data_IF_250170424423
#
_entry.id   IF_250170424423
#
_cell.length_a   1.000
_cell.length_b   1.000
_cell.length_c   1.000
_cell.angle_alpha   90.00
_cell.angle_beta   90.00
_cell.angle_gamma   90.00
#
_symmetry.space_group_name_H-M   'P 1'
#
loop_
_entity.id
_entity.type
_entity.pdbx_description
1 polymer ?
#
# COMPACT_ATOMS: atom_id res chain seq x y z
N UNK A 1 -27.83 -38.96 -6.80
CA UNK A 1 -27.18 -37.51 -7.11
C UNK A 1 -26.33 -37.86 -6.25
N UNK A 2 -24.68 -37.95 -6.27
CA UNK A 2 -23.42 -38.13 -5.46
C UNK A 2 -22.70 -36.45 -5.02
N UNK A 3 -23.01 -36.03 -4.49
CA UNK A 3 -22.09 -34.36 -4.36
C UNK A 3 -20.16 -35.01 -4.01
N UNK A 4 -19.70 -34.64 -5.15
CA UNK A 4 -18.42 -34.32 -4.98
C UNK A 4 -17.94 -33.72 -4.57
N UNK A 5 -17.55 -33.38 -2.75
CA UNK A 5 -16.79 -32.39 -2.35
C UNK A 5 -15.26 -32.73 -3.15
N UNK A 6 -15.08 -31.71 -3.33
CA UNK A 6 -13.36 -31.30 -3.82
C UNK A 6 -12.94 -30.97 -2.20
N UNK A 7 -12.21 -31.69 -1.49
CA UNK A 7 -10.84 -31.26 -0.69
C UNK A 7 -9.79 -31.00 -1.13
N UNK A 8 -10.06 -29.82 -1.40
CA UNK A 8 -8.71 -28.75 -1.41
C UNK A 8 -7.71 -28.82 -0.60
N UNK A 9 -6.55 -30.30 -0.40
CA UNK A 9 -5.42 -30.39 0.19
C UNK A 9 -4.63 -29.09 -0.38
N UNK A 10 -4.81 -28.58 0.80
CA UNK A 10 -3.41 -27.24 0.54
C UNK A 10 -2.39 -27.76 1.03
N UNK A 11 -1.73 -28.21 0.42
CA UNK A 11 -0.12 -28.99 0.46
C UNK A 11 0.67 -27.60 0.27
N UNK A 12 1.05 -26.81 1.56
CA UNK A 12 1.47 -25.82 1.24
C UNK A 12 2.06 -24.64 2.66
N UNK A 13 1.04 -24.97 3.70
CA UNK A 13 1.08 -24.62 4.96
C UNK A 13 1.68 -25.71 6.22
N UNK A 14 2.19 -26.17 6.14
CA UNK A 14 2.79 -27.63 7.20
C UNK A 14 3.99 -26.72 8.12
N UNK A 15 4.83 -25.64 7.88
CA UNK A 15 5.59 -25.29 8.74
C UNK A 15 5.40 -24.11 9.93
N UNK A 16 3.93 -23.60 9.28
CA UNK A 16 3.19 -22.52 10.19
C UNK A 16 2.48 -22.83 11.34
N UNK A 17 1.63 -24.39 10.75
CA UNK A 17 0.60 -24.57 11.50
C UNK A 17 0.60 -25.02 12.80
N UNK A 18 2.00 -25.45 13.10
CA UNK A 18 2.49 -25.89 14.61
C UNK A 18 2.56 -24.37 16.00
N UNK A 19 2.81 -23.20 15.45
CA UNK A 19 3.05 -22.24 16.25
C UNK A 19 2.19 -21.74 16.05
N UNK A 20 1.41 -21.06 15.69
CA UNK A 20 -0.23 -20.55 16.07
C UNK A 20 -1.33 -21.51 16.07
N UNK A 21 -2.10 -22.24 16.84
CA UNK A 21 -2.76 -23.28 17.50
C UNK A 21 -4.47 -22.63 16.30
N UNK A 22 -5.49 -23.72 16.56
CA UNK A 22 -6.61 -22.90 16.31
C UNK A 22 -7.39 -22.09 16.38
N UNK A 23 -7.49 -22.05 17.51
CA UNK A 23 -8.28 -21.02 18.86
C UNK A 23 -7.71 -19.47 18.51
N UNK A 24 -6.11 -19.57 18.65
CA UNK A 24 -5.76 -18.63 18.35
C UNK A 24 -5.52 -17.54 16.38
N UNK A 25 -5.31 -18.99 15.59
CA UNK A 25 -6.03 -18.39 14.09
C UNK A 25 -7.57 -17.97 14.14
N UNK A 26 -8.29 -18.57 14.84
CA UNK A 26 -9.69 -18.18 14.80
C UNK A 26 -9.75 -16.12 15.31
N UNK A 27 -8.75 -16.16 16.50
CA UNK A 27 -8.87 -14.94 16.80
C UNK A 27 -8.46 -14.51 15.88
N UNK A 28 -7.12 -14.29 15.25
CA UNK A 28 -6.55 -13.67 14.39
C UNK A 28 -7.44 -13.28 12.88
N UNK A 29 -8.29 -14.13 12.69
CA UNK A 29 -9.59 -13.99 11.31
C UNK A 29 -10.60 -12.88 12.25
N UNK A 30 -10.91 -13.37 13.49
CA UNK A 30 -11.78 -12.74 13.82
C UNK A 30 -11.46 -11.06 14.00
N UNK A 31 -10.16 -10.76 14.36
CA UNK A 31 -9.73 -9.38 14.45
C UNK A 31 -9.28 -9.15 12.84
N UNK A 32 -9.06 -9.70 11.96
CA UNK A 32 -8.92 -9.20 10.65
C UNK A 32 -10.75 -8.84 9.87
N UNK A 33 -11.38 -9.67 10.40
CA UNK A 33 -13.08 -9.35 9.89
C UNK A 33 -13.44 -8.57 10.30
N UNK A 34 -13.64 -8.38 11.94
CA UNK A 34 -13.57 -7.13 12.45
C UNK A 34 -12.99 -5.91 12.23
N UNK A 35 -11.85 -5.50 11.29
CA UNK A 35 -11.19 -4.35 11.10
C UNK A 35 -11.92 -4.00 9.35
N UNK A 36 -11.90 -5.13 8.66
CA UNK A 36 -12.49 -4.90 7.36
C UNK A 36 -13.88 -4.44 7.20
N UNK A 37 -14.82 -4.94 8.31
CA UNK A 37 -15.97 -4.20 8.63
C UNK A 37 -16.27 -3.08 9.36
N UNK A 38 -15.78 -3.05 10.28
CA UNK A 38 -15.25 -1.42 10.92
C UNK A 38 -14.90 -0.22 9.58
N UNK A 39 -13.81 -0.45 8.67
CA UNK A 39 -13.46 -0.13 8.11
C UNK A 39 -14.48 0.55 6.81
N UNK A 40 -14.46 -0.78 6.12
CA UNK A 40 -15.67 -0.34 5.48
C UNK A 40 -17.10 0.16 5.67
N UNK A 41 -17.77 0.37 7.17
CA UNK A 41 -18.52 0.82 7.26
C UNK A 41 -18.03 2.72 7.29
N UNK A 42 -16.76 3.13 7.15
CA UNK A 42 -16.17 4.30 7.11
C UNK A 42 -16.72 4.96 5.99
N UNK A 43 -16.47 4.02 4.86
CA UNK A 43 -17.20 4.35 3.27
C UNK A 43 -15.96 5.68 2.56
N UNK A 44 -14.51 5.44 3.15
CA UNK A 44 -13.91 6.07 2.59
C UNK A 44 -13.93 6.06 0.82
N UNK A 45 -13.88 5.00 0.51
CA UNK A 45 -13.43 5.09 -1.11
C UNK A 45 -14.64 5.16 -1.72
N UNK A 46 -15.66 5.25 -1.07
CA UNK A 46 -17.03 5.55 -1.92
C UNK A 46 -16.71 7.11 -1.65
N UNK A 47 -16.50 7.54 -0.72
CA UNK A 47 -16.09 9.06 -0.89
C UNK A 47 -15.01 9.95 -1.57
N UNK A 48 -14.13 9.39 -1.39
CA UNK A 48 -13.42 9.64 -2.80
C UNK A 48 -13.91 9.50 -3.89
N UNK A 49 -14.63 8.51 -4.36
CA UNK A 49 -14.91 8.11 -5.91
C UNK A 49 -16.05 9.64 -6.47
N UNK A 50 -16.77 10.04 -4.98
CA UNK A 50 -17.70 10.51 -4.95
C UNK A 50 -17.39 12.18 -5.11
N UNK A 51 -15.92 12.26 -4.22
CA UNK A 51 -15.28 13.57 -4.61
C UNK A 51 -14.65 13.53 -5.75
N UNK A 52 -14.05 12.76 -6.58
CA UNK A 52 -13.70 12.83 -7.81
C UNK A 52 -14.31 13.39 -8.97
N UNK A 53 -15.92 12.32 -8.57
CA UNK A 53 -16.75 12.64 -9.80
C UNK A 53 -16.97 14.20 -9.99
N UNK A 54 -17.35 14.57 -8.44
CA UNK A 54 -17.93 15.97 -8.42
C UNK A 54 -17.10 17.13 -8.46
N UNK A 55 -15.76 16.74 -8.60
CA UNK A 55 -14.50 17.64 -9.10
C UNK A 55 -14.26 17.43 -10.70
N UNK A 56 -14.76 17.05 -11.34
CA UNK A 56 -14.69 16.54 -12.72
C UNK A 56 -16.13 16.69 -13.47
N UNK A 57 -17.06 16.44 -12.59
CA UNK A 57 -18.30 17.74 -12.97
C UNK A 57 -18.51 19.05 -12.87
N UNK A 58 -17.85 19.76 -11.73
CA UNK A 58 -17.82 20.74 -11.65
C UNK A 58 -16.51 21.20 -13.09
N UNK A 59 -15.54 20.69 -13.20
CA UNK A 59 -14.82 21.19 -14.35
C UNK A 59 -15.34 21.25 -15.64
N UNK A 60 -15.91 20.07 -16.11
CA UNK A 60 -16.35 19.85 -17.32
C UNK A 60 -17.77 21.12 -17.91
N UNK A 61 -18.47 21.22 -16.33
CA UNK A 61 -19.30 22.48 -16.13
C UNK A 61 -18.76 23.86 -16.08
N UNK A 62 -17.93 23.76 -15.82
CA UNK A 62 -16.86 25.42 -16.29
C UNK A 62 -16.36 25.58 -17.50
N UNK A 63 -15.92 24.19 -18.27
CA UNK A 63 -15.72 24.57 -19.32
C UNK A 63 -16.80 25.11 -20.46
N UNK A 64 -18.17 24.22 -20.13
CA UNK A 64 -19.10 24.34 -20.93
C UNK A 64 -19.58 25.71 -20.52
N UNK A 65 -19.70 26.70 -19.62
CA UNK A 65 -19.79 27.67 -19.01
C UNK A 65 -19.73 28.62 -20.33
N UNK A 66 -17.81 28.37 -20.22
CA UNK A 66 -17.21 29.33 -20.64
C UNK A 66 -17.26 29.56 -21.96
N UNK A 67 -17.46 28.43 -22.85
CA UNK A 67 -18.00 28.01 -23.89
C UNK A 67 -19.06 29.11 -24.60
N UNK A 68 -19.94 28.86 -23.55
CA UNK A 68 -21.71 29.49 -23.76
C UNK A 68 -21.33 30.68 -23.53
N UNK A 69 -20.48 31.25 -23.12
CA UNK A 69 -20.15 32.67 -22.28
C UNK A 69 -19.61 32.99 -24.14
N UNK A 70 -18.70 32.49 -24.34
CA UNK A 70 -18.06 32.79 -25.70
C UNK A 70 -18.91 33.07 -26.91
N UNK A 71 -19.87 32.10 -27.21
CA UNK A 71 -20.62 32.09 -27.79
C UNK A 71 -21.50 33.47 -27.97
N UNK A 72 -22.36 33.64 -27.11
CA UNK A 72 -23.08 34.68 -26.56
C UNK A 72 -22.08 36.08 -26.89
N UNK A 73 -20.79 36.37 -26.45
CA UNK A 73 -20.22 37.38 -27.05
C UNK A 73 -20.09 37.11 -28.65
N UNK A 74 -19.74 36.47 -28.97
CA UNK A 74 -19.54 36.60 -30.62
C UNK A 74 -20.60 36.76 -31.12
N UNK A 75 -21.71 35.75 -30.93
CA UNK A 75 -23.40 35.93 -31.43
C UNK A 75 -23.92 37.48 -31.15
N UNK A 76 -23.21 38.13 -30.03
CA UNK A 76 -23.74 39.43 -29.58
C UNK A 76 -23.20 40.67 -30.99
N UNK A 77 -22.00 40.15 -30.89
CA UNK A 77 -21.02 40.67 -32.26
C UNK A 77 -21.95 41.01 -33.23
N UNK A 78 -22.00 39.24 -33.62
CA UNK A 78 -22.83 39.23 -34.86
C UNK A 78 -24.23 39.94 -34.80
N UNK A 79 -25.31 40.21 -34.10
CA UNK A 79 -26.77 40.38 -33.79
C UNK A 79 -25.95 42.41 -34.34
N UNK A 80 -25.18 42.91 -33.38
CA UNK A 80 -24.96 44.11 -33.55
C UNK A 80 -24.54 44.45 -34.84
N UNK A 81 -23.33 43.83 -35.80
CA UNK A 81 -23.09 44.10 -36.99
C UNK A 81 -24.46 44.07 -38.11
N UNK A 82 -25.26 42.99 -38.00
CA UNK A 82 -26.42 42.85 -38.48
C UNK A 82 -27.73 44.15 -38.51
N UNK A 83 -27.43 44.93 -37.12
CA UNK A 83 -28.75 46.21 -37.00
C UNK A 83 -27.88 47.10 -37.40
N UNK A 84 -26.60 47.07 -37.42
CA UNK A 84 -26.36 48.55 -38.07
C UNK A 84 -26.27 48.42 -39.39
N UNK A 85 -26.18 47.45 -40.08
CA UNK A 85 -27.26 46.97 -41.97
C UNK A 85 -28.25 47.00 -41.83
N UNK A 86 -29.02 47.41 -40.65
CA UNK A 86 -30.71 47.47 -40.90
C UNK A 86 -31.38 45.84 -40.32
N UNK A 87 -30.57 44.86 -40.41
CA UNK A 87 -31.08 43.46 -41.04
C UNK A 87 -31.49 42.77 -39.37
N UNK A 88 -32.88 42.72 -38.82
CA UNK A 88 -33.39 42.08 -37.73
C UNK A 88 -33.07 40.65 -37.44
N UNK A 89 -32.80 39.99 -36.99
CA UNK A 89 -32.11 38.73 -36.90
C UNK A 89 -33.40 38.05 -35.19
N UNK A 90 -34.30 37.81 -35.26
CA UNK A 90 -35.11 37.15 -34.32
C UNK A 90 -34.66 36.10 -33.99
N UNK A 91 -34.11 35.07 -35.16
CA UNK A 91 -33.39 33.51 -35.16
C UNK A 91 -32.13 33.85 -33.58
N UNK A 92 -31.53 34.59 -33.78
CA UNK A 92 -30.43 34.97 -33.39
C UNK A 92 -30.30 35.28 -31.70
N UNK A 93 -31.38 36.52 -31.89
CA UNK A 93 -32.14 36.72 -30.14
C UNK A 93 -32.63 35.49 -29.32
N UNK A 94 -33.36 34.85 -30.30
CA UNK A 94 -33.75 33.18 -29.53
C UNK A 94 -32.55 32.33 -29.00
N UNK A 95 -31.76 32.20 -29.85
CA UNK A 95 -30.57 31.43 -29.72
C UNK A 95 -29.60 32.27 -28.01
N UNK A 96 -29.17 33.69 -28.33
CA UNK A 96 -28.85 34.32 -27.26
C UNK A 96 -29.49 34.33 -26.15
N UNK A 97 -30.76 34.33 -25.85
CA UNK A 97 -31.63 33.90 -24.72
C UNK A 97 -31.56 32.50 -24.32
N UNK A 98 -31.30 31.13 -25.11
CA UNK A 98 -31.47 30.10 -24.85
C UNK A 98 -29.80 30.14 -24.13
N UNK A 99 -28.81 30.73 -24.99
CA UNK A 99 -26.92 30.56 -24.15
C UNK A 99 -27.60 30.92 -22.95
N UNK A 100 -28.35 32.06 -22.62
CA UNK A 100 -27.64 33.25 -21.38
C UNK A 100 -28.79 32.20 -20.21
N UNK A 101 -30.15 31.55 -20.25
CA UNK A 101 -30.62 30.15 -19.65
C UNK A 101 -29.81 29.24 -19.35
N UNK A 102 -29.39 29.18 -20.26
CA UNK A 102 -27.91 27.89 -19.98
C UNK A 102 -26.94 28.15 -19.25
N UNK A 103 -26.39 29.43 -19.29
CA UNK A 103 -25.33 29.68 -18.23
C UNK A 103 -25.89 29.80 -17.01
N UNK A 104 -27.08 30.53 -16.80
CA UNK A 104 -27.93 30.47 -15.66
C UNK A 104 -27.76 29.12 -15.20
N UNK A 105 -28.40 28.29 -15.28
CA UNK A 105 -28.39 26.68 -15.39
C UNK A 105 -27.26 26.17 -14.72
N UNK A 106 -25.87 26.50 -15.68
CA UNK A 106 -24.51 26.05 -15.34
C UNK A 106 -24.13 26.48 -13.96
N UNK A 107 -24.19 27.87 -14.05
CA UNK A 107 -23.27 28.37 -12.82
C UNK A 107 -24.15 27.78 -11.39
N UNK A 108 -25.76 27.33 -10.93
CA UNK A 108 -26.41 26.70 -10.33
C UNK A 108 -25.93 25.36 -10.31
N UNK A 109 -25.52 24.63 -11.41
CA UNK A 109 -25.18 23.04 -11.13
C UNK A 109 -23.87 23.02 -10.57
N UNK A 110 -22.86 24.37 -10.59
CA UNK A 110 -21.60 24.50 -10.02
C UNK A 110 -21.45 24.88 -8.67
N UNK A 111 -22.78 26.07 -8.35
CA UNK A 111 -22.63 26.40 -7.13
C UNK A 111 -23.26 25.21 -6.52
N UNK A 112 -24.54 24.28 -6.38
CA UNK A 112 -24.80 22.94 -6.02
C UNK A 112 -23.72 21.78 -5.91
N UNK A 113 -23.41 21.21 -6.89
CA UNK A 113 -21.96 20.40 -6.76
C UNK A 113 -20.62 21.27 -5.69
N UNK A 114 -20.64 22.26 -5.95
CA UNK A 114 -19.66 22.78 -5.01
C UNK A 114 -19.96 22.89 -3.05
N UNK A 115 -20.73 22.80 -3.00
CA UNK A 115 -21.68 23.13 -1.68
C UNK A 115 -21.52 21.15 -1.35
N UNK A 116 -21.68 20.13 -2.03
CA UNK A 116 -21.82 18.73 -2.09
C UNK A 116 -20.64 18.29 -1.54
N UNK A 117 -19.55 18.74 -2.64
CA UNK A 117 -17.99 18.68 -2.54
C UNK A 117 -17.31 18.83 -1.02
N UNK A 118 -18.04 19.89 -1.14
CA UNK A 118 -17.44 20.65 0.86
C UNK A 118 -17.74 19.72 1.90
N UNK A 119 -19.18 19.46 1.75
CA UNK A 119 -19.97 18.06 2.38
C UNK A 119 -18.85 16.82 2.46
N UNK A 120 -18.85 16.65 1.07
CA UNK A 120 -18.45 14.92 1.06
C UNK A 120 -16.33 15.04 1.49
N UNK A 121 -15.80 16.41 1.26
CA UNK A 121 -14.48 16.76 1.90
C UNK A 121 -14.98 16.70 3.67
N UNK A 122 -15.74 17.02 4.45
CA UNK A 122 -15.60 16.94 5.84
C UNK A 122 -15.88 15.36 6.07
N UNK A 123 -17.03 14.59 5.41
CA UNK A 123 -17.22 13.43 5.58
C UNK A 123 -15.72 12.47 5.46
N UNK A 124 -14.90 12.42 4.59
CA UNK A 124 -13.92 11.98 4.06
C UNK A 124 -12.69 12.48 5.63
N UNK A 125 -12.39 13.80 5.49
CA UNK A 125 -11.80 14.19 6.92
C UNK A 125 -12.04 13.21 8.30
N UNK A 126 -13.53 13.26 8.36
CA UNK A 126 -14.20 12.73 9.30
C UNK A 126 -13.95 11.00 9.56
N UNK A 127 -14.08 10.38 8.28
CA UNK A 127 -14.23 9.22 8.21
C UNK A 127 -12.52 8.89 7.90
N UNK A 128 -10.73 9.42 7.26
CA UNK A 128 -9.66 9.21 7.82
C UNK A 128 -9.65 8.98 9.55
N UNK A 129 -9.94 10.50 10.33
CA UNK A 129 -9.76 10.05 11.63
C UNK A 129 -10.28 9.05 12.01
N UNK A 130 -11.73 8.61 11.79
CA UNK A 130 -11.98 7.27 11.94
C UNK A 130 -10.92 5.77 12.00
N UNK A 131 -10.92 6.09 10.76
CA UNK A 131 -10.08 4.98 10.10
C UNK A 131 -8.99 4.19 11.33
N UNK A 132 -8.26 5.53 11.24
CA UNK A 132 -7.29 5.18 12.15
C UNK A 132 -7.17 5.06 13.85
N UNK A 133 -8.61 4.98 14.17
CA UNK A 133 -8.67 4.43 15.61
C UNK A 133 -9.47 3.36 15.43
N UNK A 134 -9.43 2.66 14.35
CA UNK A 134 -9.80 1.58 13.68
C UNK A 134 -8.59 0.81 13.41
N UNK A 135 -7.25 1.43 12.87
CA UNK A 135 -6.41 0.54 12.67
C UNK A 135 -5.54 0.22 14.01
N UNK A 136 -5.90 1.20 15.00
CA UNK A 136 -5.08 1.30 16.55
C UNK A 136 -5.51 -0.13 17.28
N UNK A 137 -7.18 -0.06 16.88
CA UNK A 137 -8.01 -1.23 17.91
C UNK A 137 -7.15 -2.67 17.44
N UNK A 138 -7.09 -2.77 15.50
CA UNK A 138 -6.48 -3.72 15.31
C UNK A 138 -5.34 -4.25 16.00
N UNK A 139 -4.26 -3.24 15.60
CA UNK A 139 -2.90 -3.17 15.77
C UNK A 139 -2.82 -3.66 17.40
N UNK A 140 -3.67 -3.11 18.74
CA UNK A 140 -2.97 -3.60 19.64
C UNK A 140 -4.25 -5.01 19.99
N UNK A 141 -5.36 -5.29 19.09
CA UNK A 141 -5.46 -6.54 19.14
C UNK A 141 -4.73 -7.57 18.92
N UNK A 142 -3.74 -7.53 17.61
CA UNK A 142 -2.80 -7.81 17.16
C UNK A 142 -1.74 -8.32 18.25
N UNK A 143 -1.19 -7.14 19.00
CA UNK A 143 0.04 -7.18 19.47
C UNK A 143 -0.49 -8.29 21.30
N UNK A 144 -1.75 -7.96 21.68
CA UNK A 144 -2.10 -8.81 22.61
C UNK A 144 -2.37 -10.51 22.11
N UNK A 145 -2.58 -10.52 21.64
CA UNK A 145 -2.54 -11.59 20.73
C UNK A 145 -1.46 -12.52 20.65
N UNK A 146 -0.40 -11.81 20.09
CA UNK A 146 1.24 -12.46 20.55
C UNK A 146 1.78 -12.54 21.66
N UNK A 147 1.59 -11.40 22.76
CA UNK A 147 1.73 -11.54 24.02
C UNK A 147 1.13 -12.91 24.44
N UNK A 148 -0.12 -13.38 24.46
CA UNK A 148 -1.01 -14.48 24.76
C UNK A 148 -0.01 -15.52 24.02
N UNK A 149 0.20 -15.76 22.96
CA UNK A 149 0.87 -17.26 22.09
C UNK A 149 2.28 -17.21 22.75
N UNK A 150 2.96 -16.35 22.52
CA UNK A 150 4.55 -16.09 23.78
C UNK A 150 4.19 -16.59 25.18
N UNK A 151 3.66 -16.23 25.28
CA UNK A 151 3.01 -16.70 27.04
C UNK A 151 3.04 -18.80 27.08
N UNK A 152 1.93 -18.51 26.34
CA UNK A 152 1.99 -20.17 26.20
C UNK A 152 3.15 -20.78 25.63
N UNK A 153 3.65 -20.63 24.68
CA UNK A 153 5.19 -21.17 24.14
C UNK A 153 6.07 -21.59 24.99
N UNK A 154 6.04 -19.73 25.59
CA UNK A 154 7.23 -19.87 27.32
C UNK A 154 7.00 -20.79 28.18
N UNK A 155 5.46 -21.12 28.46
CA UNK A 155 4.83 -21.94 29.48
C UNK A 155 4.89 -23.74 28.90
N UNK A 156 4.70 -23.88 27.92
CA UNK A 156 5.06 -24.96 27.01
C UNK A 156 6.58 -25.59 27.16
N UNK A 157 7.54 -24.58 26.88
CA UNK A 157 8.41 -24.74 27.19
C UNK A 157 9.29 -25.11 28.11
N UNK A 158 8.90 -24.72 29.68
CA UNK A 158 8.69 -25.58 30.57
C UNK A 158 8.79 -26.65 31.16
N UNK A 159 7.47 -26.74 30.25
CA UNK A 159 6.47 -28.71 30.52
C UNK A 159 7.97 -29.88 30.05
N UNK A 160 7.76 -31.05 30.75
CA UNK A 160 8.37 -31.94 29.91
C UNK A 160 7.23 -32.90 29.47
N UNK A 161 7.10 -32.90 28.62
CA UNK A 161 6.22 -33.83 27.42
C UNK A 161 6.48 -35.13 27.23
N UNK A 162 5.66 -36.33 27.69
CA UNK A 162 5.73 -37.51 27.51
C UNK A 162 5.02 -38.23 26.73
N UNK A 163 5.12 -38.89 25.64
CA UNK A 163 4.82 -39.31 24.05
C UNK A 163 5.54 -40.43 23.96
N UNK A 164 4.62 -41.33 22.94
CA UNK A 164 4.78 -42.82 22.45
C UNK A 164 5.30 -42.99 21.20
N UNK A 165 6.48 -43.11 20.70
CA UNK A 165 6.43 -43.31 19.37
C UNK A 165 6.80 -44.55 18.67
N UNK A 166 6.02 -44.92 17.55
CA UNK A 166 5.59 -46.58 17.15
C UNK A 166 6.77 -46.01 15.58
N UNK A 167 7.45 -47.38 15.08
CA UNK A 167 7.76 -46.88 13.98
C UNK A 167 8.70 -48.22 13.69
N UNK A 168 9.12 -48.73 12.66
CA UNK A 168 9.34 -50.07 11.85
C UNK A 168 10.62 -49.83 11.28
N UNK A 169 12.00 -50.71 11.00
CA UNK A 169 13.29 -50.92 10.85
C UNK A 169 13.54 -52.11 10.11
N UNK A 170 14.04 -52.20 9.23
CA UNK A 170 15.02 -53.69 8.55
C UNK A 170 16.26 -53.92 9.52
N UNK A 171 15.86 -54.58 10.04
CA UNK A 171 17.24 -55.91 10.43
C UNK A 171 17.72 -56.65 10.03
N UNK A 172 18.68 -57.41 9.87
CA UNK A 172 19.51 -58.91 9.52
C UNK A 172 18.63 -59.60 9.91
N UNK A 173 18.12 -60.70 9.37
CA UNK A 173 17.84 -61.52 9.85
C UNK A 173 18.46 -62.44 10.63
N UNK A 174 19.80 -62.53 11.16
CA UNK A 174 20.83 -63.07 11.53
C UNK A 174 21.88 -62.19 12.62
N UNK A 175 21.03 -61.24 13.12
CA UNK A 175 21.21 -60.05 13.97
C UNK A 175 20.20 -60.19 15.44
N UNK A 176 20.81 -59.71 16.25
CA UNK A 176 19.63 -60.19 17.75
C UNK A 176 18.91 -58.76 17.68
N UNK A 177 17.37 -58.91 18.06
CA UNK A 177 16.33 -57.76 18.21
C UNK A 177 17.48 -56.40 18.84
N UNK A 178 17.75 -56.74 19.80
CA UNK A 178 18.46 -55.66 20.98
C UNK A 178 19.73 -55.12 20.08
N UNK A 179 20.87 -56.05 19.14
CA UNK A 179 21.62 -55.46 18.39
C UNK A 179 21.06 -54.40 17.18
N UNK A 180 20.02 -54.98 16.81
CA UNK A 180 19.78 -54.45 15.95
C UNK A 180 18.85 -52.65 15.99
N UNK A 181 18.25 -52.99 17.21
CA UNK A 181 17.37 -52.03 18.21
C UNK A 181 18.78 -50.88 18.49
N UNK A 182 19.91 -51.15 18.95
CA UNK A 182 20.76 -50.45 19.50
C UNK A 182 21.68 -49.73 18.88
N UNK A 183 21.96 -50.79 17.47
CA UNK A 183 22.29 -49.97 16.51
C UNK A 183 21.57 -49.17 15.60
N UNK A 184 19.84 -48.67 15.46
CA UNK A 184 19.46 -47.60 15.11
C UNK A 184 19.08 -46.93 15.97
N UNK A 185 19.04 -46.81 17.26
CA UNK A 185 18.91 -46.09 18.49
C UNK A 185 18.56 -44.62 17.94
N UNK A 186 20.13 -44.39 17.46
CA UNK A 186 20.36 -42.87 16.75
C UNK A 186 19.44 -42.43 15.89
N UNK A 187 18.97 -43.10 14.90
CA UNK A 187 18.28 -43.02 13.50
C UNK A 187 16.86 -43.06 14.14
N UNK A 188 16.27 -43.82 15.35
CA UNK A 188 15.03 -43.70 15.46
C UNK A 188 14.80 -42.61 16.23
N UNK A 189 15.80 -42.14 17.34
CA UNK A 189 15.66 -40.44 17.80
C UNK A 189 15.13 -39.83 17.20
N UNK A 190 16.39 -39.56 15.83
CA UNK A 190 16.05 -38.33 14.93
C UNK A 190 15.09 -38.27 14.46
N UNK A 191 14.82 -39.85 13.62
CA UNK A 191 13.00 -39.80 13.05
C UNK A 191 12.01 -39.27 13.94
N UNK A 192 11.75 -39.46 15.86
CA UNK A 192 11.19 -39.06 16.36
C UNK A 192 11.24 -37.35 16.58
N UNK A 193 12.86 -36.75 16.92
CA UNK A 193 12.68 -35.69 16.49
C UNK A 193 12.42 -34.90 15.57
N UNK A 194 12.20 -34.98 14.23
CA UNK A 194 12.21 -34.48 12.87
C UNK A 194 10.31 -34.42 12.79
N UNK A 195 9.81 -35.39 13.81
CA UNK A 195 8.49 -35.61 13.48
C UNK A 195 7.64 -34.89 14.27
N UNK A 196 8.46 -34.37 15.34
CA UNK A 196 8.01 -32.97 16.08
C UNK A 196 8.66 -31.48 15.81
N UNK A 197 8.58 -31.52 14.73
CA UNK A 197 9.71 -30.20 14.17
C UNK A 197 11.02 -29.98 14.53
N UNK A 198 11.83 -31.34 14.83
CA UNK A 198 13.31 -31.09 14.68
C UNK A 198 14.18 -30.20 16.06
N UNK A 199 15.41 -30.37 16.20
CA UNK A 199 16.31 -30.36 17.19
C UNK A 199 15.98 -28.40 17.38
N UNK A 200 15.43 -27.82 16.98
CA UNK A 200 15.20 -26.33 16.70
C UNK A 200 13.89 -25.96 17.69
N UNK A 201 12.80 -27.22 17.58
CA UNK A 201 11.75 -26.60 18.27
C UNK A 201 11.27 -27.72 19.07
N UNK A 202 12.42 -28.87 20.06
CA UNK A 202 12.23 -29.61 20.53
C UNK A 202 14.08 -29.77 21.21
N UNK A 203 13.91 -29.93 22.72
CA UNK A 203 14.85 -30.64 23.32
C UNK A 203 14.37 -32.06 23.92
N UNK A 204 15.14 -33.37 23.45
CA UNK A 204 14.84 -34.69 24.21
C UNK A 204 15.40 -34.40 25.26
N UNK A 205 14.50 -35.31 26.51
CA UNK A 205 15.12 -35.22 27.73
C UNK A 205 15.09 -36.89 28.39
N UNK A 206 14.67 -37.67 27.70
CA UNK A 206 14.65 -39.23 27.45
C UNK A 206 13.96 -39.83 26.45
N UNK A 207 14.53 -41.23 26.13
CA UNK A 207 13.91 -41.73 25.28
C UNK A 207 14.65 -43.28 25.01
N UNK A 208 13.68 -44.29 25.25
CA UNK A 208 14.21 -45.55 25.66
C UNK A 208 13.04 -46.55 24.80
N UNK A 209 13.34 -47.31 23.87
CA UNK A 209 12.27 -48.33 23.40
C UNK A 209 11.95 -49.14 24.24
N UNK A 210 10.42 -49.44 24.41
CA UNK A 210 10.00 -50.46 25.58
C UNK A 210 9.44 -51.18 24.92
N UNK A 211 9.14 -52.03 23.53
CA UNK A 211 8.97 -52.91 23.02
C UNK A 211 9.59 -53.11 21.63
N UNK A 212 9.49 -54.18 20.98
CA UNK A 212 9.92 -54.14 19.82
C UNK A 212 9.89 -55.73 19.77
N UNK A 213 9.24 -55.98 17.99
CA UNK A 213 8.88 -57.41 17.49
C UNK A 213 9.37 -57.39 16.32
N UNK A 214 10.31 -58.68 16.13
CA UNK A 214 10.91 -58.90 14.67
C UNK A 214 10.18 -59.90 13.81
N UNK A 215 9.99 -59.78 12.77
CA UNK A 215 9.23 -61.19 12.02
C UNK A 215 10.59 -61.75 11.43
N UNK A 216 10.58 -63.07 10.57
CA UNK A 216 11.20 -64.00 10.00
C UNK A 216 11.88 -63.06 8.89
N UNK A 217 11.39 -62.18 8.42
CA UNK A 217 11.97 -61.30 6.58
C UNK A 217 12.58 -60.13 7.52
N UNK A 218 12.64 -59.89 8.50
CA UNK A 218 13.49 -59.27 9.24
C UNK A 218 13.25 -57.78 9.54
N UNK A 219 12.07 -57.78 9.68
CA UNK A 219 11.25 -56.64 9.66
C UNK A 219 11.00 -56.36 10.91
N UNK A 220 11.31 -55.18 11.74
CA UNK A 220 11.28 -54.88 13.04
C UNK A 220 10.40 -53.99 13.52
N UNK A 221 9.07 -53.61 14.20
CA UNK A 221 8.32 -52.74 14.26
C UNK A 221 8.60 -52.53 16.50
N UNK A 222 8.69 -51.67 16.35
CA UNK A 222 9.04 -51.31 17.61
C UNK A 222 8.32 -49.65 18.73
N UNK A 223 8.18 -49.94 19.64
CA UNK A 223 7.91 -48.98 20.46
C UNK A 223 8.35 -47.80 21.40
N UNK A 224 8.77 -47.16 21.41
CA UNK A 224 9.62 -45.86 22.28
C UNK A 224 8.77 -45.14 23.11
N UNK A 225 9.21 -44.92 24.16
CA UNK A 225 8.50 -44.11 25.45
C UNK A 225 10.05 -42.74 24.73
N UNK A 226 9.28 -42.03 24.76
CA UNK A 226 10.32 -40.29 24.50
C UNK A 226 9.82 -39.25 25.47
N UNK A 227 10.44 -38.38 26.41
CA UNK A 227 10.15 -37.36 26.98
C UNK A 227 11.13 -36.11 26.19
N UNK A 228 10.60 -34.89 26.30
CA UNK A 228 10.98 -33.80 25.75
C UNK A 228 10.39 -32.60 26.18
N UNK A 229 10.84 -31.68 26.07
CA UNK A 229 10.58 -29.92 26.04
C UNK A 229 10.34 -29.46 24.78
N UNK A 230 9.38 -28.49 24.77
CA UNK A 230 9.05 -27.62 23.80
C UNK A 230 10.60 -26.59 23.17
N UNK A 231 11.49 -26.16 22.70
CA UNK A 231 12.46 -24.63 22.52
C UNK A 231 11.49 -24.02 21.95
N UNK A 232 11.49 -22.86 23.08
CA UNK A 232 11.42 -20.79 22.15
C UNK A 232 12.65 -20.74 22.35
N UNK A 233 12.82 -19.99 21.07
CA UNK A 233 13.89 -19.46 20.55
C UNK A 233 13.70 -18.23 19.68
N UNK A 234 15.08 -17.50 19.52
CA UNK A 234 14.75 -16.42 18.94
C UNK A 234 14.22 -16.46 17.45
N UNK A 235 14.67 -17.88 17.03
CA UNK A 235 14.27 -18.21 15.69
C UNK A 235 12.01 -18.36 15.43
N UNK A 236 12.37 -19.21 16.75
CA UNK A 236 10.34 -18.71 17.28
C UNK A 236 9.85 -17.92 16.92
N UNK A 237 10.35 -16.94 18.02
CA UNK A 237 9.91 -15.42 18.03
C UNK A 237 9.57 -15.08 16.70
N UNK A 238 10.86 -15.00 15.67
CA UNK A 238 11.06 -14.47 14.31
C UNK A 238 9.83 -15.18 13.01
N UNK A 239 9.17 -16.41 13.23
CA UNK A 239 8.34 -17.10 12.89
C UNK A 239 6.94 -16.61 13.27
N UNK A 240 6.61 -16.36 14.34
CA UNK A 240 5.75 -16.12 15.61
C UNK A 240 4.95 -15.13 14.46
N UNK A 241 6.11 -13.73 14.68
CA UNK A 241 6.16 -12.22 14.44
C UNK A 241 5.30 -12.39 12.43
N UNK A 242 6.02 -13.51 11.76
CA UNK A 242 6.49 -13.67 10.70
C UNK A 242 4.22 -13.97 10.33
N UNK A 243 4.18 -14.82 11.30
CA UNK A 243 2.99 -15.61 10.91
C UNK A 243 2.02 -14.76 11.82
N UNK A 244 1.98 -13.58 12.42
CA UNK A 244 1.11 -12.56 12.77
C UNK A 244 1.32 -11.41 11.77
N UNK A 245 2.10 -11.38 10.92
CA UNK A 245 2.66 -10.17 9.99
C UNK A 245 2.67 -9.03 10.63
N UNK A 246 3.64 -9.75 12.08
CA UNK A 246 4.25 -8.43 12.99
C UNK A 246 6.37 -7.99 12.01
N UNK A 247 6.31 -7.97 10.99
CA UNK A 247 7.83 -8.17 10.60
C UNK A 247 9.07 -6.68 11.43
N UNK A 248 9.72 -6.97 11.77
CA UNK A 248 10.35 -5.94 12.39
C UNK A 248 11.18 -4.92 11.06
N UNK A 249 10.12 -3.65 11.24
CA UNK A 249 10.84 -2.55 10.26
C UNK A 249 11.90 -1.35 10.75
N UNK A 250 12.61 -1.09 10.39
CA UNK A 250 13.53 -0.13 10.52
C UNK A 250 13.23 1.12 9.78
N UNK A 251 13.25 1.96 10.50
CA UNK A 251 13.07 3.69 9.84
C UNK A 251 13.90 4.36 10.75
N UNK A 252 13.41 6.06 10.30
CA UNK A 252 14.14 6.59 10.74
C UNK A 252 12.76 7.83 11.03
N UNK A 253 13.07 8.47 12.57
CA UNK A 253 12.46 10.20 12.91
C UNK A 253 13.75 11.00 12.52
N UNK A 254 13.46 12.05 11.80
CA UNK A 254 14.22 13.13 12.01
C UNK A 254 13.47 14.38 12.54
N UNK A 255 14.15 15.18 13.21
CA UNK A 255 13.85 16.77 13.38
C UNK A 255 14.37 17.72 13.42
N UNK A 256 14.14 18.81 13.10
CA UNK A 256 15.21 19.87 13.03
C UNK A 256 16.07 20.71 14.45
N UNK A 257 15.21 20.18 15.61
CA UNK A 257 15.58 19.94 16.16
C UNK A 257 16.16 18.75 17.41
N UNK A 258 16.93 19.14 18.20
CA UNK A 258 18.02 17.94 18.91
C UNK A 258 16.98 17.83 20.44
N UNK A 259 16.22 18.69 20.61
CA UNK A 259 15.25 18.83 21.69
C UNK A 259 14.07 18.07 21.41
N UNK A 260 14.10 16.98 20.06
CA UNK A 260 12.29 16.46 19.88
C UNK A 260 12.56 15.35 20.40
N UNK A 261 11.63 14.82 21.19
CA UNK A 261 12.10 13.03 21.65
C UNK A 261 10.45 12.75 20.79
N UNK A 262 10.48 11.73 20.60
CA UNK A 262 9.25 11.08 19.67
C UNK A 262 9.16 9.57 20.43
N UNK A 263 7.59 9.32 19.83
CA UNK A 263 6.49 9.16 20.55
C UNK A 263 6.07 7.65 19.24
N UNK A 264 5.73 6.51 19.75
CA UNK A 264 4.76 5.41 19.11
C UNK A 264 3.53 5.27 19.85
N UNK A 265 2.80 5.04 19.65
CA UNK A 265 1.53 4.87 21.15
C UNK A 265 1.61 5.58 22.35
N UNK A 266 2.20 6.27 22.25
CA UNK A 266 2.18 7.24 23.64
C UNK A 266 3.69 6.29 24.32
N UNK A 267 4.68 5.63 23.62
CA UNK A 267 5.64 4.66 24.54
C UNK A 267 6.88 5.75 23.75
N UNK A 268 7.81 6.22 24.32
CA UNK A 268 8.92 6.93 23.81
C UNK A 268 9.97 6.15 23.23
N UNK A 269 10.59 6.27 22.07
CA UNK A 269 11.11 5.44 21.45
C UNK A 269 12.95 6.20 21.10
N UNK A 270 12.48 7.58 21.52
CA UNK A 270 14.00 8.10 21.02
C UNK A 270 13.83 9.47 21.31
N UNK A 271 14.81 10.14 21.45
CA UNK A 271 15.26 11.77 21.45
C UNK A 271 16.71 12.21 20.58
N UNK A 272 16.16 13.22 19.49
CA UNK A 272 17.18 13.41 18.99
C UNK A 272 16.68 14.45 17.65
N UNK A 273 18.13 15.08 16.59
CA UNK A 273 17.61 15.27 15.31
C UNK A 273 17.22 14.14 14.81
N UNK A 274 17.45 12.65 14.67
CA UNK A 274 17.68 11.59 14.23
C UNK A 274 17.67 10.66 14.98
N UNK A 275 16.49 9.54 14.87
CA UNK A 275 16.58 8.61 15.63
C UNK A 275 16.16 7.52 14.80
N UNK A 276 17.02 6.73 15.20
CA UNK A 276 16.78 4.89 13.91
C UNK A 276 16.04 3.89 14.96
N UNK A 277 14.98 3.87 14.59
CA UNK A 277 14.17 2.84 15.19
C UNK A 277 14.23 1.64 14.39
N UNK A 278 14.22 0.60 15.30
CA UNK A 278 14.13 -0.88 14.97
C UNK A 278 13.04 -1.63 15.88
N UNK A 279 12.14 -2.17 15.42
CA UNK A 279 11.25 -3.14 16.08
C UNK A 279 9.65 -3.25 15.46
N UNK A 280 9.22 -3.82 15.81
CA UNK A 280 7.63 -4.49 15.74
C UNK A 280 6.75 -3.05 15.21
N UNK A 281 7.04 -2.34 13.95
CA UNK A 281 6.30 -1.32 13.53
C UNK A 281 5.03 -1.43 12.42
N UNK A 282 4.93 -2.37 12.15
CA UNK A 282 4.07 -2.50 10.67
C UNK A 282 3.14 -2.30 10.97
N UNK A 283 2.47 -1.43 9.94
CA UNK A 283 1.46 -0.62 9.89
C UNK A 283 1.25 0.71 10.24
N UNK A 284 0.25 1.18 10.43
CA UNK A 284 -0.19 2.54 10.41
C UNK A 284 -0.67 2.99 11.73
N UNK A 285 0.42 3.76 12.42
CA UNK A 285 1.23 4.50 13.96
C UNK A 285 0.10 5.22 14.23
N UNK A 286 0.58 5.89 15.49
CA UNK A 286 0.48 7.16 16.09
C UNK A 286 1.42 7.87 16.48
N UNK A 287 2.34 8.46 16.00
CA UNK A 287 3.43 8.97 15.86
C UNK A 287 3.69 10.73 16.53
N UNK A 288 3.69 10.98 17.90
CA UNK A 288 3.62 12.14 18.27
C UNK A 288 5.37 12.24 18.20
N UNK A 289 5.96 13.33 17.75
CA UNK A 289 6.59 14.31 18.07
C UNK A 289 7.12 15.62 19.28
N UNK A 290 7.23 15.52 20.24
CA UNK A 290 7.52 16.74 21.15
C UNK A 290 8.65 17.16 21.71
N UNK A 291 8.24 18.78 21.19
CA UNK A 291 9.69 19.86 21.03
C UNK A 291 8.90 20.78 21.83
N UNK A 292 9.89 20.82 23.54
CA UNK A 292 9.48 22.15 24.06
C UNK A 292 7.69 22.38 24.60
N UNK A 293 7.64 21.80 24.75
CA UNK A 293 6.28 21.85 24.96
C UNK A 293 4.94 22.08 23.60
N UNK A 294 5.48 22.07 22.42
CA UNK A 294 5.06 22.12 21.21
C UNK A 294 4.26 20.37 20.93
N UNK A 295 3.79 19.95 20.66
CA UNK A 295 3.35 18.05 20.26
C UNK A 295 3.04 18.60 18.81
N UNK A 296 2.93 17.68 17.87
CA UNK A 296 2.60 17.26 16.48
C UNK A 296 3.18 15.77 16.23
N UNK A 297 1.18 15.76 15.80
CA UNK A 297 1.17 13.87 15.86
C UNK A 297 0.61 13.70 14.58
N UNK A 298 1.48 12.77 14.36
CA UNK A 298 0.66 12.00 12.51
C UNK A 298 0.44 10.90 12.67
N UNK A 299 -0.31 10.66 11.68
CA UNK A 299 -0.72 8.98 11.58
C UNK A 299 0.19 8.49 10.13
N UNK A 300 1.14 7.92 10.52
CA UNK A 300 2.16 6.91 9.90
C UNK A 300 2.38 5.69 9.32
N UNK A 301 2.16 5.34 8.45
CA UNK A 301 2.35 4.06 8.10
C UNK A 301 3.68 3.48 7.77
N UNK A 302 4.02 2.86 9.16
CA UNK A 302 5.79 2.93 9.35
C UNK A 302 6.45 1.51 8.75
N UNK A 303 7.06 1.78 7.74
CA UNK A 303 7.59 1.17 6.61
C UNK A 303 8.73 0.59 7.15
N UNK A 304 9.41 -0.67 6.16
CA UNK A 304 11.22 -0.83 6.26
C UNK A 304 11.94 0.34 5.30
N UNK A 305 12.88 0.44 5.94
CA UNK A 305 13.40 1.86 5.11
C UNK A 305 12.81 3.08 5.13
N UNK A 306 11.79 2.99 5.93
CA UNK A 306 11.06 4.22 5.96
C UNK A 306 11.46 5.89 6.76
N UNK A 307 11.93 7.20 6.77
CA UNK A 307 12.45 8.00 6.55
C UNK A 307 10.95 9.58 6.79
N UNK A 308 10.68 9.58 8.35
CA UNK A 308 9.66 10.50 8.72
C UNK A 308 10.28 12.20 9.41
N UNK A 309 9.83 12.81 8.82
CA UNK A 309 10.57 14.40 9.26
C UNK A 309 9.61 15.18 9.90
N UNK A 310 9.34 15.54 11.29
CA UNK A 310 8.80 16.23 11.79
C UNK A 310 9.19 17.56 12.18
N UNK A 311 9.15 18.91 11.28
CA UNK A 311 9.38 20.02 11.40
C UNK A 311 8.46 21.30 12.67
N UNK A 312 9.64 21.24 13.69
CA UNK A 312 9.50 22.28 13.99
C UNK A 312 9.73 23.84 13.82
N UNK A 313 8.96 25.08 14.19
CA UNK A 313 9.26 26.07 13.80
C UNK A 313 10.65 26.69 14.50
N UNK A 314 11.43 26.77 13.71
CA UNK A 314 12.43 27.47 14.32
C UNK A 314 12.29 28.36 14.41
N UNK A 315 12.58 29.35 16.31
CA UNK A 315 12.58 30.77 15.88
C UNK A 315 13.86 30.86 15.16
N UNK A 316 13.72 31.26 13.54
CA UNK A 316 14.85 31.39 12.84
C UNK A 316 16.02 32.23 13.19
N UNK A 317 17.31 31.79 13.73
CA UNK A 317 18.74 32.26 12.99
C UNK A 317 18.98 32.16 11.99
N UNK A 318 18.40 32.84 11.07
CA UNK A 318 18.83 33.72 10.11
C UNK A 318 19.67 34.69 10.72
N UNK A 319 21.31 33.72 10.09
CA UNK A 319 22.75 34.74 9.91
C UNK A 319 23.47 33.95 8.81
N UNK A 320 23.29 34.69 7.57
CA UNK A 320 24.68 34.64 6.74
C UNK A 320 25.38 35.49 7.46
N UNK A 321 26.77 34.84 7.72
CA UNK A 321 28.36 35.28 7.83
C UNK A 321 28.45 36.95 8.21
N UNK A 322 28.20 36.67 10.20
CA UNK A 322 29.48 37.68 10.69
C UNK A 322 29.44 39.43 10.58
N UNK A 323 28.54 39.74 11.54
CA UNK A 323 29.49 40.64 12.01
C UNK A 323 28.88 41.64 13.17
N UNK A 324 29.34 41.40 14.66
CA UNK A 324 29.30 42.34 15.79
C UNK A 324 28.03 43.05 16.71
N UNK A 325 27.83 42.59 17.69
CA UNK A 325 27.11 43.13 19.24
C UNK A 325 26.79 44.32 18.87
N UNK A 326 25.77 44.99 19.47
CA UNK A 326 25.73 45.67 20.90
C UNK A 326 24.55 45.49 21.33
N UNK A 327 23.75 45.03 22.83
CA UNK A 327 23.56 45.28 23.11
C UNK A 327 22.06 46.22 23.21
N UNK A 328 20.56 46.42 23.76
CA UNK A 328 20.05 46.90 24.94
C UNK A 328 18.30 46.70 24.68
N UNK A 329 18.05 45.71 26.15
CA UNK A 329 16.88 45.51 26.31
C UNK A 329 15.66 46.91 26.29
N UNK A 330 14.18 46.28 25.94
CA UNK A 330 13.29 46.73 27.43
C UNK A 330 11.55 46.46 26.38
N UNK A 331 11.01 45.46 27.16
CA UNK A 331 9.61 45.31 27.08
C UNK A 331 8.23 45.27 26.33
N UNK A 332 7.68 43.91 26.19
CA UNK A 332 6.37 44.06 26.85
C UNK A 332 5.18 44.58 25.61
N UNK A 333 3.84 43.31 25.97
CA UNK A 333 2.70 43.96 24.96
C UNK A 333 2.07 43.20 24.08
N UNK A 334 1.32 42.45 23.66
CA UNK A 334 -0.09 42.09 23.06
C UNK A 334 -0.84 43.35 23.37
N UNK A 335 -1.97 43.63 22.75
CA UNK A 335 -2.54 43.26 21.63
C UNK A 335 -3.33 43.69 20.55
N UNK A 336 -3.93 42.51 19.37
CA UNK A 336 -5.91 43.01 19.23
C UNK A 336 -5.97 44.13 18.06
N UNK A 337 -6.14 43.80 17.28
CA UNK A 337 -7.99 43.91 16.24
C UNK A 337 -7.61 44.74 14.95
N UNK A 338 -8.97 43.80 14.79
CA UNK A 338 -9.54 43.96 13.36
C UNK A 338 -8.64 44.92 11.88
N UNK A 339 -9.44 44.53 10.32
CA UNK A 339 -10.04 44.61 9.55
C UNK A 339 -10.03 43.76 8.24
N UNK A 340 -11.32 43.41 7.85
CA UNK A 340 -11.19 43.12 6.29
C UNK A 340 -11.27 44.18 5.63
N UNK A 341 -10.57 44.08 4.20
CA UNK A 341 -11.40 44.71 2.91
C UNK A 341 -10.75 43.92 1.69
N UNK A 342 -11.83 43.19 0.83
CA UNK A 342 -11.84 43.60 -0.70
C UNK A 342 -11.26 44.38 -1.47
N UNK A 343 -10.80 44.38 -2.52
CA UNK A 343 -10.33 45.39 -3.42
C UNK A 343 -10.01 44.43 -4.76
N UNK A 344 -11.26 44.34 -5.86
CA UNK A 344 -10.97 44.06 -7.28
C UNK A 344 -10.09 45.42 -8.29
N UNK A 345 -8.95 45.37 -9.26
CA UNK A 345 -9.65 45.62 -10.41
C UNK A 345 -8.17 45.84 -11.15
N UNK A 346 -8.66 45.69 -12.22
CA UNK A 346 -7.54 45.73 -13.41
C UNK A 346 -6.53 45.08 -13.47
N UNK A 347 -6.17 44.66 -15.24
CA UNK A 347 -5.34 44.27 -15.76
C UNK A 347 -4.10 45.30 -16.87
N UNK A 348 -3.29 44.84 -17.07
CA UNK A 348 -2.80 45.21 -17.97
C UNK A 348 -1.21 44.52 -18.59
N UNK A 349 -1.31 44.43 -19.66
CA UNK A 349 -0.24 43.23 -20.31
C UNK A 349 1.03 43.42 -20.65
N UNK A 350 1.48 42.32 -21.07
CA UNK A 350 2.82 42.26 -21.83
C UNK A 350 4.41 42.55 -20.87
N UNK A 351 5.54 41.82 -21.11
CA UNK A 351 6.19 41.27 -21.64
C UNK A 351 6.80 39.66 -20.94
N UNK A 352 7.16 38.84 -22.05
CA UNK A 352 6.93 37.45 -22.30
C UNK A 352 8.88 37.38 -22.42
N UNK A 353 9.07 36.77 -21.16
CA UNK A 353 10.66 35.89 -21.19
C UNK A 353 10.26 34.45 -20.66
N UNK A 354 10.87 33.58 -21.37
CA UNK A 354 10.50 32.12 -21.30
C UNK A 354 11.40 31.80 -19.88
N UNK A 355 10.33 30.84 -19.00
CA UNK A 355 10.58 30.23 -17.55
C UNK A 355 9.72 28.63 -17.91
N UNK A 356 10.07 27.67 -18.50
CA UNK A 356 9.59 26.98 -18.18
C UNK A 356 9.12 26.45 -17.12
N UNK A 357 7.49 26.13 -17.00
CA UNK A 357 6.40 25.82 -16.22
C UNK A 357 6.96 24.69 -15.75
N UNK A 358 7.81 24.71 -14.33
CA UNK A 358 7.65 23.29 -13.31
C UNK A 358 6.34 23.20 -12.78
N UNK A 359 5.17 22.38 -13.76
CA UNK A 359 4.05 21.49 -13.15
C UNK A 359 4.24 21.01 -11.73
N UNK A 360 3.21 21.42 -10.63
CA UNK A 360 3.05 20.93 -9.75
C UNK A 360 2.95 19.53 -9.12
N UNK A 361 4.08 19.03 -8.76
CA UNK A 361 4.11 17.51 -8.95
C UNK A 361 2.87 16.86 -7.82
N UNK A 362 2.38 16.22 -8.05
CA UNK A 362 1.41 15.77 -7.85
C UNK A 362 1.84 14.23 -7.79
N UNK A 363 2.06 13.65 -6.85
CA UNK A 363 3.10 12.32 -6.72
C UNK A 363 2.00 11.30 -6.84
N UNK A 364 1.33 10.52 -7.84
CA UNK A 364 1.03 9.20 -8.67
C UNK A 364 2.23 8.30 -7.74
N UNK A 365 1.63 7.57 -6.88
CA UNK A 365 2.44 6.25 -6.61
C UNK A 365 1.98 5.35 -7.79
N UNK A 366 2.85 5.02 -9.19
CA UNK A 366 3.28 4.21 -10.01
C UNK A 366 3.73 2.58 -9.52
N UNK A 367 3.10 1.62 -9.74
CA UNK A 367 3.87 0.46 -9.31
C UNK A 367 4.16 -0.48 -10.71
N UNK A 368 4.70 -1.64 -11.07
CA UNK A 368 4.86 -2.18 -12.72
C UNK A 368 4.99 -3.67 -11.89
N UNK A 369 4.28 -4.33 -12.77
CA UNK A 369 4.14 -5.74 -12.85
C UNK A 369 5.42 -6.09 -13.87
N UNK A 370 6.31 -6.98 -13.45
CA UNK A 370 6.89 -7.93 -14.21
C UNK A 370 5.32 -8.76 -15.00
N UNK A 371 5.58 -8.71 -16.76
CA UNK A 371 5.07 -9.37 -17.38
C UNK A 371 5.52 -11.01 -17.83
N UNK A 372 7.27 -10.43 -18.41
CA UNK A 372 7.99 -11.43 -18.74
C UNK A 372 9.27 -10.87 -18.88
N UNK A 373 10.60 -11.87 -18.62
CA UNK A 373 11.53 -11.66 -18.38
C UNK A 373 12.41 -12.65 -19.36
N UNK A 374 13.26 -11.83 -20.09
CA UNK A 374 14.39 -12.78 -21.03
C UNK A 374 15.55 -12.54 -20.87
N UNK A 375 16.59 -13.28 -21.57
CA UNK A 375 18.16 -13.11 -21.32
C UNK A 375 18.22 -11.48 -21.64
N UNK A 376 17.54 -10.71 -22.71
CA UNK A 376 18.23 -9.20 -22.88
C UNK A 376 16.80 -8.59 -22.46
N UNK A 377 15.81 -8.92 -22.01
CA UNK A 377 15.01 -7.87 -21.60
C UNK A 377 14.14 -8.06 -20.29
N UNK A 378 13.82 -7.29 -19.61
CA UNK A 378 12.28 -7.32 -18.66
C UNK A 378 11.34 -6.29 -19.44
N UNK A 379 10.03 -7.01 -19.14
CA UNK A 379 9.14 -6.81 -19.50
C UNK A 379 8.00 -6.17 -18.67
N UNK A 380 7.80 -4.64 -18.49
CA UNK A 380 7.21 -4.47 -17.44
C UNK A 380 5.60 -3.18 -17.76
N UNK A 381 4.51 -3.85 -17.11
CA UNK A 381 3.23 -3.35 -17.80
C UNK A 381 3.36 -1.92 -16.49
N UNK A 382 3.31 -0.89 -16.06
CA UNK A 382 2.57 0.02 -15.32
C UNK A 382 1.68 -0.20 -15.11
N UNK A 383 0.79 0.23 -13.55
CA UNK A 383 -0.05 0.36 -12.66
C UNK A 383 -0.17 1.33 -11.97
N UNK A 384 -1.34 1.77 -11.72
CA UNK A 384 -1.96 2.67 -10.60
C UNK A 384 -2.08 2.34 -9.36
N UNK A 385 -1.55 2.31 -8.79
CA UNK A 385 -1.18 1.82 -6.92
C UNK A 385 -2.27 2.85 -6.20
N UNK A 386 -3.65 2.06 -6.42
CA UNK A 386 -4.64 2.65 -5.58
C UNK A 386 -4.48 2.01 -4.53
N UNK A 387 -4.89 2.59 -2.99
CA UNK A 387 -5.12 2.42 -1.89
C UNK A 387 -5.49 0.70 -1.45
N UNK A 388 -6.40 0.00 -2.27
CA UNK A 388 -6.81 -1.28 -2.51
C UNK A 388 -6.48 -2.10 -3.51
N UNK A 389 -6.38 -1.73 -4.27
CA UNK A 389 -6.21 -2.29 -5.81
C UNK A 389 -5.55 -1.71 -7.05
N UNK A 390 -4.60 -2.63 -7.51
CA UNK A 390 -3.67 -2.15 -8.66
C UNK A 390 -4.21 -2.07 -9.89
N UNK A 391 -5.06 -0.93 -10.51
CA UNK A 391 -5.66 -0.70 -12.03
C UNK A 391 -4.26 -0.65 -12.90
N UNK A 392 -4.94 -1.20 -14.16
CA UNK A 392 -3.77 -1.10 -15.47
C UNK A 392 -3.63 0.31 -15.58
N UNK A 393 -2.40 0.93 -15.90
CA UNK A 393 -2.51 2.25 -16.41
C UNK A 393 -2.90 2.43 -18.18
N UNK A 394 -3.24 3.19 -17.93
CA UNK A 394 -3.54 4.03 -19.60
C UNK A 394 -3.26 5.36 -19.78
N UNK A 395 -2.62 5.36 -21.06
CA UNK A 395 -2.06 6.90 -21.00
C UNK A 395 -1.68 7.38 -22.63
N UNK A 396 -1.63 8.70 -22.64
CA UNK A 396 -1.99 9.01 -23.90
C UNK A 396 -0.10 8.82 -24.58
N UNK A 397 0.39 8.98 -25.75
CA UNK A 397 1.59 8.17 -26.00
C UNK A 397 2.65 9.00 -25.63
N UNK A 398 2.65 10.23 -25.75
CA UNK A 398 3.47 10.88 -25.40
C UNK A 398 3.82 10.81 -23.78
N UNK A 399 3.00 10.67 -23.24
CA UNK A 399 3.19 10.28 -21.42
C UNK A 399 3.37 8.86 -21.08
N UNK A 400 3.35 8.04 -22.08
CA UNK A 400 3.99 6.79 -22.01
C UNK A 400 5.04 6.43 -22.12
N UNK A 401 5.51 7.01 -23.51
CA UNK A 401 6.80 7.48 -23.56
C UNK A 401 8.27 7.98 -22.28
N UNK A 402 7.36 8.99 -21.76
CA UNK A 402 7.82 9.84 -21.16
C UNK A 402 8.07 8.98 -19.59
N UNK A 403 6.86 8.21 -19.56
CA UNK A 403 7.21 7.00 -18.49
C UNK A 403 8.14 6.18 -18.49
N UNK A 404 8.26 5.15 -19.65
CA UNK A 404 9.25 4.14 -19.89
C UNK A 404 10.65 4.66 -19.80
N UNK A 405 11.15 5.97 -20.35
CA UNK A 405 12.10 6.66 -20.90
C UNK A 405 12.98 6.89 -19.13
N UNK A 406 11.82 7.96 -18.69
CA UNK A 406 12.20 8.77 -17.47
C UNK A 406 12.35 7.86 -16.32
N UNK A 407 10.69 7.00 -15.91
CA UNK A 407 10.78 6.59 -14.87
C UNK A 407 11.57 5.07 -14.87
N UNK A 408 11.92 4.42 -16.54
CA UNK A 408 12.10 2.89 -16.02
C UNK A 408 13.53 3.64 -16.96
N UNK A 409 13.99 4.03 -17.00
CA UNK A 409 15.06 4.16 -18.34
C UNK A 409 15.28 3.13 -19.68
N UNK A 410 13.97 2.93 -19.83
CA UNK A 410 13.52 1.60 -20.90
C UNK A 410 12.62 2.21 -22.26
N UNK A 411 12.05 1.84 -23.07
CA UNK A 411 11.42 1.90 -23.97
C UNK A 411 10.40 1.27 -24.23
N UNK A 412 9.30 1.64 -25.08
CA UNK A 412 8.28 1.12 -25.66
C UNK A 412 8.91 0.12 -26.31
N UNK A 413 7.46 -1.48 -26.36
CA UNK A 413 8.00 -2.30 -27.43
C UNK A 413 7.82 -2.20 -29.20
N UNK A 414 8.67 -2.69 -29.53
CA UNK A 414 7.88 -3.15 -31.44
C UNK A 414 6.80 -3.97 -31.19
N UNK A 415 6.14 -3.69 -32.65
CA UNK A 415 5.29 -4.99 -32.64
C UNK A 415 5.61 -6.26 -32.47
N UNK A 416 6.77 -6.42 -33.52
CA UNK A 416 7.56 -7.63 -33.22
C UNK A 416 7.52 -8.27 -31.78
N UNK A 417 8.22 -7.12 -30.53
CA UNK A 417 8.31 -7.77 -29.21
C UNK A 417 6.68 -8.06 -28.68
N UNK A 418 5.68 -7.61 -28.61
CA UNK A 418 4.60 -8.08 -29.06
C UNK A 418 4.03 -8.90 -29.22
N UNK A 419 4.23 -9.36 -30.49
CA UNK A 419 3.90 -10.59 -31.49
C UNK A 419 4.92 -11.70 -30.43
N UNK A 420 5.96 -11.77 -30.13
CA UNK A 420 6.91 -12.20 -29.55
C UNK A 420 6.05 -12.24 -27.76
N UNK A 421 5.47 -11.65 -26.99
CA UNK A 421 5.05 -11.64 -25.78
C UNK A 421 3.89 -12.23 -25.87
N UNK A 422 3.05 -12.82 -26.76
CA UNK A 422 2.11 -13.90 -26.89
C UNK A 422 2.12 -14.99 -26.65
N UNK A 423 3.38 -15.06 -27.91
CA UNK A 423 3.63 -16.35 -27.54
C UNK A 423 4.09 -17.20 -25.92
N UNK A 424 4.74 -16.45 -25.15
CA UNK A 424 5.83 -17.03 -23.83
C UNK A 424 4.97 -16.27 -22.96
N UNK A 425 3.73 -15.40 -22.92
CA UNK A 425 2.97 -14.62 -21.82
C UNK A 425 1.57 -14.91 -22.07
N UNK A 426 0.47 -15.12 -21.28
CA UNK A 426 -0.89 -14.18 -21.24
C UNK A 426 -0.58 -12.85 -21.26
N UNK A 427 -0.71 -12.10 -22.23
CA UNK A 427 -1.05 -10.91 -22.41
C UNK A 427 -2.19 -10.52 -22.07
N UNK A 428 -2.37 -9.33 -21.23
CA UNK A 428 -4.21 -9.22 -21.33
C UNK A 428 -4.55 -8.30 -22.22
N UNK A 429 -6.04 -8.60 -22.58
CA UNK A 429 -6.33 -8.75 -23.66
C UNK A 429 -6.82 -6.50 -23.94
N UNK A 430 -6.50 -6.21 -24.88
CA UNK A 430 -6.68 -4.69 -25.30
C UNK A 430 -5.64 -4.36 -26.41
N UNK A 431 -5.85 -2.65 -26.37
CA UNK A 431 -4.88 -1.96 -27.52
C UNK A 431 -3.46 -1.06 -26.27
N UNK A 432 -2.00 -1.68 -27.40
CA UNK A 432 -1.36 -1.45 -26.37
C UNK A 432 -0.64 -0.35 -27.46
N UNK A 433 0.46 0.92 -26.95
CA UNK A 433 1.42 1.01 -27.94
C UNK A 433 1.85 1.38 -27.86
N UNK A 434 3.15 1.28 -29.47
CA UNK A 434 4.04 0.51 -29.69
C UNK A 434 5.15 1.65 -30.11
N UNK A 435 6.43 1.44 -30.42
CA UNK A 435 7.59 2.41 -29.92
C UNK A 435 7.24 3.57 -31.51
N UNK A 436 6.73 2.70 -32.80
CA UNK A 436 6.71 3.58 -33.54
C UNK A 436 5.32 4.46 -33.46
N UNK A 437 4.61 4.28 -32.43
CA UNK A 437 3.16 5.10 -32.84
C UNK A 437 1.99 4.94 -32.93
N UNK A 438 1.91 3.21 -33.69
CA UNK A 438 0.99 2.34 -34.10
C UNK A 438 0.47 1.98 -32.27
N UNK A 439 -0.60 1.26 -32.75
CA UNK A 439 -1.86 0.80 -31.94
C UNK A 439 -1.45 -0.51 -32.05
N UNK A 440 -0.99 -1.21 -31.26
CA UNK A 440 -1.23 -3.29 -31.27
C UNK A 440 -2.59 -3.68 -30.45
N UNK A 441 -2.98 -4.05 -30.89
CA UNK A 441 -4.49 -5.33 -30.59
C UNK A 441 -3.85 -6.33 -30.26
N UNK A 442 -4.29 -7.35 -29.24
CA UNK A 442 -4.18 -8.20 -28.61
C UNK A 442 -5.43 -9.00 -29.18
N UNK A 443 -6.50 -8.67 -29.45
CA UNK A 443 -7.86 -9.12 -29.96
C UNK A 443 -7.59 -8.70 -31.67
N UNK A 444 -8.48 -9.29 -32.57
CA UNK A 444 -8.65 -9.30 -33.62
C UNK A 444 -10.35 -8.09 -33.75
N UNK A 445 -10.03 -7.18 -34.22
CA UNK A 445 -10.75 -5.66 -34.21
C UNK A 445 -11.57 -6.17 -35.64
N UNK A 446 -12.72 -5.98 -35.75
CA UNK A 446 -13.54 -5.53 -37.10
C UNK A 446 -13.90 -4.54 -37.24
N UNK A 447 -14.05 -3.35 -36.42
CA UNK A 447 -13.72 -1.92 -36.77
C UNK A 447 -12.67 -1.14 -36.17
N UNK A 448 -11.59 -1.24 -37.27
CA UNK A 448 -10.16 -0.25 -36.70
C UNK A 448 -10.30 1.15 -36.01
N UNK A 449 -11.56 1.90 -36.25
CA UNK A 449 -11.90 3.61 -36.27
C UNK A 449 -12.40 3.61 -35.00
N UNK A 450 -12.53 3.19 -33.44
CA UNK A 450 -13.03 3.61 -32.65
C UNK A 450 -12.76 3.00 -31.27
N UNK A 451 -11.13 3.37 -31.13
CA UNK A 451 -10.23 3.86 -29.55
C UNK A 451 -9.30 4.20 -29.75
N UNK A 452 -8.58 5.24 -28.82
CA UNK A 452 -9.22 6.32 -27.68
C UNK A 452 -7.49 7.17 -27.37
N UNK A 453 -7.24 8.03 -27.03
CA UNK A 453 -6.54 9.13 -26.99
C UNK A 453 -5.64 8.32 -25.81
N UNK A 454 -6.13 7.46 -25.21
CA UNK A 454 -5.39 6.18 -23.95
C UNK A 454 -5.58 5.38 -24.61
N UNK A 455 -4.22 4.62 -24.45
CA UNK A 455 -3.76 3.20 -24.29
C UNK A 455 -2.73 2.33 -23.59
N UNK A 456 -2.86 1.01 -23.10
CA UNK A 456 -2.02 0.71 -22.11
C UNK A 456 -0.66 0.36 -23.27
N UNK A 457 0.26 0.46 -22.27
CA UNK A 457 1.52 0.31 -22.56
C UNK A 457 2.68 -0.67 -21.64
N UNK A 458 3.79 -1.21 -22.42
CA UNK A 458 4.56 -2.16 -21.78
C UNK A 458 5.66 -1.08 -22.34
N UNK A 459 6.58 -1.23 -20.68
CA UNK A 459 8.54 -0.42 -20.86
C UNK A 459 9.08 -1.92 -21.00
N UNK A 460 9.89 -2.23 -22.28
CA UNK A 460 10.58 -3.05 -22.32
C UNK A 460 12.52 -2.00 -21.68
N UNK A 461 12.52 -2.88 -20.62
CA UNK A 461 13.79 -2.82 -19.99
C UNK A 461 15.25 -3.52 -20.18
N UNK A 462 16.08 -2.78 -20.85
CA UNK A 462 17.45 -3.69 -21.37
C UNK A 462 18.17 -4.43 -20.35
N UNK A 463 18.54 -5.29 -20.27
CA UNK A 463 19.24 -6.38 -18.95
C UNK A 463 20.85 -6.56 -19.30
N UNK A 464 21.22 -4.73 -19.37
CA UNK A 464 22.75 -4.50 -19.73
C UNK A 464 23.54 -5.66 -18.22
#
# INVERSE_FOLDING_TARGET
MIAIMVVMTWSGVVAASELIDFEERDKLNNINSSYEQQYSELRIDENIARFNKLNADIESTKIKLDNNIEMIKSETSRLKDKLVEGVYDESLILTLRNLSAKVNSMKHQIETAGKQLAETKKELSHGQQQAAQVERVKNDAILALYEQIKSRHMNEAKQVVKDTYEGSLQCNVAESLSTCVNRNLPSIKNAFVISKGGLSRIKLTGFRVVDATQRLNGDLSFIADASYKHSYSTNTEVELRKALNLDNVRFVFRSNSSKTSFYINDQKVGSGERVDVTGNYVGVYSVRAVNNGKAQSLKLNLKNGGDYFFPFASKTSSDKLVLKETSNAISRTIPSSHKTKFTKSVLNPSKIKEATSASSKNETHYTNKVIYKDQAFTYLSPRFQGNKKSHDLFLNREDAIQYCEQRLSSKLPTQAAYQYLELYTDLAPGDYWTQKGKVYSSEKHEELDKAFDTNRFICMVSMN
#
